data_IF_064922399477
#
_entry.id   IF_064922399477
#
_cell.length_a   1.000
_cell.length_b   1.000
_cell.length_c   1.000
_cell.angle_alpha   90.00
_cell.angle_beta   90.00
_cell.angle_gamma   90.00
#
_symmetry.space_group_name_H-M   'P 1'
#
loop_
_entity.id
_entity.type
_entity.pdbx_description
1 polymer ?
#
# COMPACT_ATOMS: atom_id res chain seq x y z
N UNK A 1 -30.58 -7.72 -12.51
CA UNK A 1 -29.30 -7.32 -13.17
C UNK A 1 -28.89 -8.12 -13.55
N UNK A 2 -28.51 -7.93 -14.83
CA UNK A 2 -27.40 -9.80 -15.66
C UNK A 2 -26.57 -9.82 -15.10
N UNK A 3 -25.77 -10.74 -15.06
CA UNK A 3 -24.51 -11.44 -14.74
C UNK A 3 -23.44 -10.89 -15.36
N UNK A 4 -23.48 -10.50 -16.45
CA UNK A 4 -22.60 -9.22 -16.74
C UNK A 4 -21.82 -8.62 -16.55
N UNK A 5 -23.00 -7.31 -15.22
CA UNK A 5 -22.95 -6.11 -14.75
C UNK A 5 -21.67 -6.54 -13.55
N UNK A 6 -21.89 -7.73 -12.76
CA UNK A 6 -20.91 -8.11 -11.85
C UNK A 6 -19.29 -7.92 -11.86
N UNK A 7 -18.71 -7.85 -13.28
CA UNK A 7 -17.77 -8.46 -14.03
C UNK A 7 -16.53 -6.80 -13.36
N UNK A 8 -17.77 -5.94 -13.54
CA UNK A 8 -17.09 -4.74 -13.87
C UNK A 8 -17.13 -3.67 -12.13
N UNK A 9 -17.85 -4.96 -10.93
CA UNK A 9 -17.95 -3.70 -9.97
C UNK A 9 -16.98 -4.27 -8.98
N UNK A 10 -16.65 -3.00 -8.02
CA UNK A 10 -15.57 -3.85 -7.02
C UNK A 10 -16.21 -4.69 -5.93
N UNK A 11 -15.38 -5.45 -5.72
CA UNK A 11 -15.84 -6.31 -4.44
C UNK A 11 -16.01 -5.58 -3.20
N UNK A 12 -15.16 -4.85 -3.17
CA UNK A 12 -14.81 -4.15 -1.51
C UNK A 12 -16.19 -2.60 -1.63
N UNK A 13 -16.71 -2.51 -2.53
CA UNK A 13 -17.50 -1.14 -2.29
C UNK A 13 -17.16 0.36 -2.82
N UNK A 14 -15.37 -0.18 -2.99
CA UNK A 14 -14.59 0.98 -3.01
C UNK A 14 -14.28 1.35 -4.32
N UNK A 15 -13.92 2.11 -4.79
CA UNK A 15 -13.25 2.73 -6.30
C UNK A 15 -11.75 3.52 -6.03
N UNK A 16 -10.82 2.74 -6.82
CA UNK A 16 -9.96 3.60 -6.59
C UNK A 16 -9.68 5.33 -7.54
N UNK A 17 -9.53 6.10 -7.06
CA UNK A 17 -9.41 7.25 -8.05
C UNK A 17 -8.21 7.67 -7.65
N UNK A 18 -7.19 7.52 -7.48
CA UNK A 18 -5.74 7.74 -7.22
C UNK A 18 -5.27 7.51 -9.32
N UNK A 19 -4.95 8.49 -9.41
CA UNK A 19 -4.13 8.17 -10.91
C UNK A 19 -5.14 8.27 -12.06
N UNK A 20 -6.44 8.55 -12.28
CA UNK A 20 -7.92 8.87 -12.44
C UNK A 20 -7.46 10.10 -13.56
N UNK A 21 -7.57 10.41 -14.77
CA UNK A 21 -7.43 12.14 -14.85
C UNK A 21 -8.75 12.57 -15.07
N UNK A 22 -8.89 13.53 -14.31
CA UNK A 22 -10.62 13.98 -14.42
C UNK A 22 -11.11 14.18 -15.58
N UNK A 23 -10.08 14.70 -16.95
CA UNK A 23 -10.40 15.20 -17.98
C UNK A 23 -11.12 14.10 -18.99
N UNK A 24 -10.98 12.84 -18.22
CA UNK A 24 -11.28 11.31 -18.95
C UNK A 24 -12.86 11.19 -19.00
N UNK A 25 -13.39 10.89 -20.39
CA UNK A 25 -14.72 10.99 -20.56
C UNK A 25 -14.61 9.29 -21.62
N UNK A 26 -15.33 8.71 -20.91
CA UNK A 26 -15.60 7.72 -21.06
C UNK A 26 -17.02 7.50 -21.43
N UNK A 27 -17.94 8.16 -21.53
CA UNK A 27 -19.08 7.96 -22.02
C UNK A 27 -20.03 9.38 -22.90
N UNK A 28 -20.54 9.13 -23.74
CA UNK A 28 -21.03 10.16 -24.44
C UNK A 28 -20.67 10.00 -26.15
N UNK A 29 -21.29 11.26 -26.74
CA UNK A 29 -20.96 10.76 -28.28
C UNK A 29 -19.26 11.79 -28.55
N UNK A 30 -18.43 12.10 -27.53
CA UNK A 30 -16.81 12.70 -28.15
C UNK A 30 -16.45 11.51 -26.35
N UNK A 31 -16.47 10.85 -26.87
CA UNK A 31 -15.00 10.44 -25.25
C UNK A 31 -13.98 10.64 -25.79
N UNK A 32 -12.94 11.59 -24.49
CA UNK A 32 -11.45 11.85 -24.44
C UNK A 32 -10.75 11.05 -23.63
N UNK A 33 -10.12 10.72 -24.39
CA UNK A 33 -9.21 9.91 -24.25
C UNK A 33 -7.96 10.85 -23.66
N UNK A 34 -6.52 10.84 -22.77
CA UNK A 34 -5.24 11.03 -22.62
C UNK A 34 -4.46 10.22 -22.08
N UNK A 35 -3.30 10.77 -22.78
CA UNK A 35 -2.23 9.57 -22.49
C UNK A 35 -1.77 9.16 -20.75
N UNK A 36 -1.32 8.43 -20.39
CA UNK A 36 -1.41 8.07 -19.05
C UNK A 36 0.04 7.58 -18.81
N UNK A 37 0.96 8.22 -18.23
CA UNK A 37 2.14 7.97 -17.85
C UNK A 37 1.90 6.96 -17.03
N UNK A 38 2.86 6.10 -17.14
CA UNK A 38 2.76 4.90 -15.50
C UNK A 38 4.30 5.17 -15.12
N UNK A 39 3.56 5.59 -13.84
CA UNK A 39 4.77 5.91 -12.53
C UNK A 39 5.40 4.32 -12.21
N UNK A 40 7.16 4.89 -12.64
CA UNK A 40 7.69 3.18 -11.72
C UNK A 40 8.07 3.79 -10.48
N UNK A 41 8.43 5.18 -10.62
CA UNK A 41 8.81 5.59 -8.93
C UNK A 41 8.67 6.89 -8.90
N UNK A 42 8.42 7.73 -7.89
CA UNK A 42 8.33 8.99 -7.53
C UNK A 42 8.91 9.83 -6.21
N UNK A 43 9.09 11.04 -6.29
CA UNK A 43 9.64 11.69 -5.32
C UNK A 43 9.32 11.86 -3.80
N UNK A 44 8.08 11.33 -3.78
CA UNK A 44 7.75 11.11 -2.42
C UNK A 44 8.16 9.58 -2.02
N UNK A 45 8.00 8.64 -2.59
CA UNK A 45 8.84 7.13 -2.29
C UNK A 45 10.30 7.53 -2.06
N UNK A 46 11.24 8.17 -2.49
CA UNK A 46 12.50 8.41 -2.21
C UNK A 46 12.29 9.60 -1.20
N UNK A 47 11.67 10.61 -0.72
CA UNK A 47 11.77 11.19 0.46
C UNK A 47 11.42 10.10 1.72
N UNK A 48 10.24 9.33 1.62
CA UNK A 48 10.42 8.41 2.93
C UNK A 48 11.02 7.53 2.80
N UNK A 49 11.64 6.98 1.55
CA UNK A 49 12.86 5.70 1.87
C UNK A 49 14.17 6.71 2.27
N UNK A 50 14.57 8.11 1.90
CA UNK A 50 15.36 8.51 2.74
C UNK A 50 14.72 8.99 4.22
N UNK A 51 13.89 9.15 4.41
CA UNK A 51 13.19 9.14 5.74
C UNK A 51 13.68 8.03 6.65
N UNK A 52 13.38 6.85 6.21
CA UNK A 52 13.35 5.81 7.14
C UNK A 52 14.96 5.10 7.44
N UNK A 53 15.58 5.48 6.23
CA UNK A 53 17.11 5.09 6.46
C UNK A 53 17.78 6.32 7.22
N UNK A 54 17.28 6.98 7.10
CA UNK A 54 18.14 8.20 8.02
C UNK A 54 17.85 8.08 9.99
N UNK A 55 16.58 7.65 10.17
CA UNK A 55 15.71 7.17 11.24
C UNK A 55 16.50 6.20 11.82
N UNK A 56 16.87 5.24 10.79
CA UNK A 56 17.94 3.79 11.61
C UNK A 56 19.24 4.32 11.36
N UNK A 57 19.92 5.70 10.86
CA UNK A 57 21.58 5.32 11.00
C UNK A 57 21.23 6.50 12.38
N UNK A 58 20.59 7.74 12.20
CA UNK A 58 20.73 8.78 13.26
C UNK A 58 18.96 9.70 13.70
N UNK A 59 18.27 8.76 14.62
CA UNK A 59 17.31 9.47 15.00
C UNK A 59 16.98 10.64 15.12
N UNK A 60 17.82 11.66 16.05
CA UNK A 60 18.30 12.70 16.06
C UNK A 60 18.03 13.72 15.47
N UNK A 61 18.06 13.50 13.53
CA UNK A 61 18.24 13.94 12.27
C UNK A 61 16.63 14.50 12.11
N UNK A 62 17.38 15.93 11.85
CA UNK A 62 16.16 16.77 11.67
C UNK A 62 14.96 16.78 10.48
N UNK A 63 16.21 16.21 9.50
CA UNK A 63 15.77 15.73 8.05
C UNK A 63 14.67 14.32 7.80
N UNK A 64 14.34 13.88 8.94
CA UNK A 64 13.90 12.39 9.20
C UNK A 64 12.34 13.33 8.65
N UNK A 65 12.06 14.20 10.02
CA UNK A 65 10.38 14.60 10.16
C UNK A 65 10.60 15.57 8.49
N UNK A 66 11.63 16.35 8.46
CA UNK A 66 11.10 17.84 6.83
C UNK A 66 10.76 16.73 6.05
N UNK A 67 11.26 15.65 5.52
CA UNK A 67 10.73 14.58 4.29
C UNK A 67 9.70 14.07 4.29
N UNK A 68 9.37 13.64 5.18
CA UNK A 68 7.95 13.37 5.57
C UNK A 68 6.83 14.05 5.94
N UNK A 69 7.19 15.46 6.11
CA UNK A 69 6.34 16.86 6.45
C UNK A 69 6.74 17.42 4.73
N UNK A 70 7.20 17.60 3.78
CA UNK A 70 7.08 17.72 2.53
C UNK A 70 6.32 16.74 1.65
N UNK A 71 6.20 15.28 2.11
CA UNK A 71 4.97 14.65 1.65
C UNK A 71 3.65 15.27 1.90
N UNK A 72 3.30 15.78 3.70
CA UNK A 72 2.25 15.40 4.16
C UNK A 72 2.21 17.20 3.41
N UNK A 73 2.56 18.28 3.60
CA UNK A 73 2.73 19.88 2.92
C UNK A 73 2.08 19.80 1.45
N UNK A 74 2.82 18.78 0.55
CA UNK A 74 1.76 18.66 -0.96
C UNK A 74 0.62 17.94 -1.06
N UNK A 75 0.65 17.09 -0.02
CA UNK A 75 -0.76 16.79 0.12
C UNK A 75 -2.02 17.45 0.73
N UNK A 76 -1.54 18.30 1.34
CA UNK A 76 -2.49 19.29 1.93
C UNK A 76 -2.79 19.44 3.38
N UNK A 77 -2.17 18.17 4.33
CA UNK A 77 -2.40 17.72 5.70
C UNK A 77 -1.30 18.33 6.35
N UNK A 78 -2.01 18.35 7.96
CA UNK A 78 -1.53 18.34 9.22
C UNK A 78 -0.24 18.13 8.96
N UNK A 79 0.83 18.91 9.28
CA UNK A 79 2.67 18.25 9.37
C UNK A 79 2.64 17.79 10.82
N UNK A 80 3.51 16.79 10.58
CA UNK A 80 3.69 15.87 11.66
C UNK A 80 4.16 16.52 13.28
N UNK A 81 5.41 17.34 12.60
CA UNK A 81 6.23 17.97 13.63
C UNK A 81 5.51 19.02 14.53
N UNK A 82 3.76 19.29 13.95
CA UNK A 82 2.86 19.60 14.69
C UNK A 82 1.66 19.24 15.09
N UNK A 83 1.57 18.17 15.10
CA UNK A 83 0.48 17.49 15.37
C UNK A 83 1.17 16.32 16.21
N UNK A 84 2.21 16.21 16.57
CA UNK A 84 3.08 15.08 17.10
C UNK A 84 4.24 15.15 17.39
N UNK A 85 4.76 16.41 17.89
CA UNK A 85 5.90 16.69 18.06
C UNK A 85 7.13 15.54 19.31
N UNK A 86 6.29 14.95 19.68
CA UNK A 86 6.20 14.16 20.66
C UNK A 86 7.46 12.85 20.03
N UNK A 87 7.26 12.75 18.97
CA UNK A 87 8.18 11.53 17.83
C UNK A 87 9.36 11.95 17.71
N UNK A 88 9.50 13.24 17.77
CA UNK A 88 11.02 13.49 17.10
C UNK A 88 12.56 13.12 17.88
N UNK A 89 12.87 12.35 17.23
CA UNK A 89 14.31 12.03 18.16
C UNK A 89 14.29 10.61 18.51
N UNK A 90 12.86 9.99 18.90
CA UNK A 90 12.09 8.51 19.04
C UNK A 90 12.61 7.84 17.88
N UNK A 91 13.19 7.30 17.79
CA UNK A 91 13.26 5.76 16.61
C UNK A 91 12.03 5.42 16.35
N UNK A 92 11.34 4.46 17.57
CA UNK A 92 10.40 4.06 16.93
C UNK A 92 8.95 4.17 16.74
N UNK A 93 9.25 5.78 17.01
CA UNK A 93 7.72 6.39 16.87
C UNK A 93 7.96 6.84 15.40
N UNK A 94 9.19 7.08 15.03
CA UNK A 94 9.52 8.12 13.76
C UNK A 94 9.16 6.73 12.81
N UNK A 95 9.66 6.11 12.95
CA UNK A 95 9.60 4.72 12.02
C UNK A 95 8.03 4.23 12.08
N UNK A 96 7.07 4.28 13.07
CA UNK A 96 5.85 3.92 12.48
C UNK A 96 4.93 4.98 12.19
N UNK A 97 5.60 6.06 12.24
CA UNK A 97 4.80 7.41 11.52
C UNK A 97 5.49 7.55 9.91
N UNK A 98 6.70 7.11 9.89
CA UNK A 98 7.01 6.83 8.60
C UNK A 98 6.40 5.65 7.74
N UNK A 99 6.46 4.51 8.42
CA UNK A 99 5.73 3.39 7.73
C UNK A 99 4.13 3.69 7.42
N UNK A 100 3.81 4.71 8.36
CA UNK A 100 1.87 5.01 8.32
C UNK A 100 2.02 5.80 6.62
N UNK A 101 3.11 6.60 6.80
CA UNK A 101 2.68 7.95 5.95
C UNK A 101 3.08 7.35 4.57
N UNK A 102 4.39 5.93 4.38
CA UNK A 102 4.08 5.03 3.08
C UNK A 102 2.90 4.58 2.69
N UNK A 103 1.94 3.70 3.69
CA UNK A 103 1.03 3.00 3.48
C UNK A 103 0.27 3.85 2.76
N UNK A 104 -0.02 5.28 3.30
CA UNK A 104 -0.95 6.25 2.63
C UNK A 104 -0.95 6.95 1.43
N UNK A 105 0.32 7.19 1.32
CA UNK A 105 0.90 7.79 0.26
C UNK A 105 1.03 7.41 -1.06
N UNK A 106 1.52 5.70 -0.85
CA UNK A 106 1.61 4.56 -1.97
C UNK A 106 0.93 4.23 -2.44
N UNK A 107 -0.36 4.21 -1.60
CA UNK A 107 -1.25 2.87 -1.90
C UNK A 107 -1.92 3.09 -3.21
N UNK A 108 -2.14 1.76 -3.71
CA UNK A 108 -2.12 0.87 -5.20
C UNK A 108 -1.04 1.58 -6.23
N UNK A 109 0.30 1.79 -5.62
CA UNK A 109 1.37 1.63 -6.33
C UNK A 109 2.51 0.59 -6.14
N UNK A 110 1.85 -0.52 -5.53
CA UNK A 110 2.20 -1.72 -5.31
C UNK A 110 3.19 -1.89 -4.39
N UNK A 111 3.61 -0.87 -3.85
CA UNK A 111 5.07 -0.69 -3.09
C UNK A 111 4.83 -1.71 -1.44
N UNK A 112 3.71 -1.61 -0.91
CA UNK A 112 2.91 -2.07 0.51
C UNK A 112 3.31 -3.69 0.12
N UNK A 113 3.13 -4.39 -1.18
CA UNK A 113 3.53 -5.43 -0.55
C UNK A 113 4.72 -5.96 -0.47
N UNK A 114 6.22 -5.39 -0.97
CA UNK A 114 7.77 -4.90 -0.95
C UNK A 114 8.19 -4.43 0.97
N UNK A 115 7.35 -3.44 1.08
CA UNK A 115 7.36 -2.50 2.31
C UNK A 115 7.13 -3.90 3.42
N UNK A 116 5.91 -4.54 3.35
CA UNK A 116 5.39 -5.41 4.56
C UNK A 116 6.66 -7.07 4.76
N UNK A 117 7.21 -7.01 3.56
CA UNK A 117 8.15 -7.85 3.50
C UNK A 117 9.64 -7.70 3.53
N UNK A 118 10.09 -6.28 3.72
CA UNK A 118 11.43 -6.36 4.08
C UNK A 118 11.39 -6.08 4.98
N UNK A 119 10.41 -5.35 5.93
CA UNK A 119 10.02 -4.98 7.52
C UNK A 119 9.60 -6.16 8.15
N UNK A 120 9.37 -7.73 7.56
CA UNK A 120 9.15 -9.03 8.23
C UNK A 120 7.60 -8.81 9.34
N UNK A 121 6.84 -7.83 8.63
CA UNK A 121 5.40 -7.33 9.44
C UNK A 121 4.48 -8.02 8.93
N UNK A 122 4.39 -8.67 7.55
CA UNK A 122 3.10 -8.93 7.39
C UNK A 122 2.44 -10.01 8.05
N UNK A 123 2.62 -10.76 9.38
CA UNK A 123 1.89 -11.05 10.14
C UNK A 123 1.89 -10.32 11.33
N UNK A 124 1.82 -9.29 11.48
CA UNK A 124 1.28 -8.49 12.50
C UNK A 124 0.26 -7.54 12.60
N UNK A 125 -0.20 -7.58 13.65
CA UNK A 125 -1.90 -6.30 13.23
C UNK A 125 -1.06 -4.88 12.91
N UNK A 126 -2.13 -4.61 12.16
CA UNK A 126 -1.96 -3.14 11.08
C UNK A 126 -1.18 -3.27 10.10
N UNK A 127 -0.23 -4.63 9.78
CA UNK A 127 0.38 -4.84 8.77
C UNK A 127 0.04 -5.55 7.83
N UNK A 128 -1.24 -6.53 8.61
CA UNK A 128 -1.45 -7.89 8.18
C UNK A 128 -1.73 -8.09 6.67
N UNK A 129 -1.27 -9.29 6.01
CA UNK A 129 -1.45 -9.63 5.00
C UNK A 129 -2.14 -11.02 4.21
N UNK A 130 -2.18 -11.88 5.42
CA UNK A 130 -3.44 -13.25 6.15
C UNK A 130 -4.63 -12.41 6.84
N UNK A 131 -5.59 -13.35 6.09
CA UNK A 131 -7.24 -13.18 6.90
C UNK A 131 -8.24 -12.72 6.04
N UNK A 132 -9.08 -12.13 6.75
CA UNK A 132 -10.45 -11.56 6.23
C UNK A 132 -9.75 -10.10 5.95
N UNK A 133 -10.07 -9.74 4.33
CA UNK A 133 -10.27 -8.67 3.96
C UNK A 133 -11.57 -7.80 3.60
N UNK A 134 -11.95 -6.74 4.33
CA UNK A 134 -13.08 -6.22 4.60
C UNK A 134 -13.31 -5.12 3.35
N UNK A 135 -14.58 -5.05 3.11
CA UNK A 135 -15.32 -3.58 1.73
C UNK A 135 -16.47 -3.40 2.81
N UNK A 136 -17.32 -2.82 1.78
CA UNK A 136 -18.87 -2.86 2.18
C UNK A 136 -19.94 -3.94 2.10
N UNK A 137 -21.30 -4.20 2.05
CA UNK A 137 -21.78 -4.94 1.71
C UNK A 137 -22.65 -4.73 0.64
N UNK A 138 -21.92 -5.54 -0.56
CA UNK A 138 -22.14 -5.16 -2.00
C UNK A 138 -23.48 -5.73 -2.37
N UNK A 139 -24.15 -6.92 -1.34
CA UNK A 139 -25.71 -7.39 -1.22
C UNK A 139 -26.48 -6.27 -0.72
N UNK A 140 -26.45 -5.62 -0.27
CA UNK A 140 -27.40 -4.57 0.90
C UNK A 140 -28.48 -4.17 -0.05
N UNK A 141 -29.69 -3.99 -0.20
CA UNK A 141 -30.51 -3.23 -0.79
C UNK A 141 -30.86 -1.70 0.07
N UNK A 142 -30.49 -1.58 0.75
CA UNK A 142 -30.32 0.04 1.55
C UNK A 142 -28.77 0.59 1.75
N UNK A 143 -28.49 2.03 2.04
CA UNK A 143 -27.61 2.35 2.46
C UNK A 143 -27.03 2.22 3.72
N UNK A 144 -27.73 1.97 4.66
CA UNK A 144 -28.19 1.88 5.92
C UNK A 144 -26.39 0.21 5.83
N UNK A 145 -27.38 -1.00 5.03
CA UNK A 145 -26.65 -2.43 4.78
C UNK A 145 -25.78 -2.50 4.13
N UNK A 146 -25.69 -1.64 3.05
CA UNK A 146 -24.30 -0.66 2.70
C UNK A 146 -23.04 -0.92 2.76
N UNK A 147 -23.45 0.42 3.96
CA UNK A 147 -22.24 0.77 5.06
C UNK A 147 -21.73 -0.04 5.62
N UNK A 148 -21.85 -1.37 5.95
CA UNK A 148 -21.64 -2.35 7.03
C UNK A 148 -20.33 -2.66 6.44
N UNK A 149 -19.84 -2.86 6.85
CA UNK A 149 -18.07 -3.73 7.25
C UNK A 149 -18.11 -5.31 7.57
N UNK A 150 -18.36 -6.03 6.08
CA UNK A 150 -18.21 -7.06 5.62
C UNK A 150 -17.33 -7.48 5.19
N UNK A 151 -16.86 -8.59 5.30
CA UNK A 151 -15.59 -9.85 4.86
C UNK A 151 -16.10 -10.38 3.50
N UNK A 152 -15.09 -9.43 2.42
CA UNK A 152 -15.45 -10.13 0.98
C UNK A 152 -14.56 -11.29 0.64
N UNK A 153 -13.57 -11.57 1.11
CA UNK A 153 -12.22 -12.01 0.96
C UNK A 153 -11.23 -12.98 1.92
N UNK A 154 -11.02 -14.12 2.09
CA UNK A 154 -10.01 -14.27 2.96
C UNK A 154 -8.68 -14.66 2.43
N UNK A 155 -7.52 -14.36 2.59
CA UNK A 155 -6.21 -14.01 2.15
C UNK A 155 -5.20 -15.06 2.99
N UNK A 156 -4.77 -15.58 2.31
CA UNK A 156 -3.60 -16.61 2.93
C UNK A 156 -2.22 -16.06 3.36
N UNK A 157 -1.41 -15.80 4.08
CA UNK A 157 -0.36 -15.45 4.43
C UNK A 157 0.60 -16.39 5.11
N UNK A 158 1.96 -16.98 5.25
CA UNK A 158 2.69 -17.74 5.81
C UNK A 158 3.96 -17.41 5.60
N UNK A 159 4.67 -17.80 6.60
CA UNK A 159 6.15 -17.16 6.95
C UNK A 159 7.01 -17.29 5.75
N UNK A 160 6.70 -18.03 4.97
CA UNK A 160 7.45 -18.69 3.70
C UNK A 160 7.03 -18.13 2.65
N UNK A 161 6.12 -17.02 2.81
CA UNK A 161 5.71 -16.28 1.73
C UNK A 161 6.24 -14.68 1.63
N UNK A 162 7.18 -14.50 2.91
CA UNK A 162 8.30 -13.73 2.83
C UNK A 162 9.13 -13.48 1.50
N UNK A 163 9.28 -14.56 1.36
CA UNK A 163 10.55 -14.76 0.05
C UNK A 163 9.35 -15.62 -1.52
N UNK A 164 10.11 -15.38 -2.42
CA UNK A 164 9.37 -15.95 -3.37
C UNK A 164 10.21 -17.70 -3.37
N UNK A 165 9.17 -18.66 -3.85
CA UNK A 165 9.78 -20.06 -3.85
C UNK A 165 10.83 -19.39 -5.23
N UNK A 166 11.81 -20.40 -5.15
CA UNK A 166 13.25 -20.74 -6.58
C UNK A 166 12.19 -21.66 -7.50
N UNK A 167 12.67 -20.97 -8.80
CA UNK A 167 11.41 -21.93 -9.47
C UNK A 167 12.07 -23.31 -9.68
N UNK A 168 11.39 -24.26 -9.79
CA UNK A 168 11.79 -25.79 -9.86
C UNK A 168 13.04 -25.88 -11.07
N UNK A 169 12.21 -25.53 -11.86
CA UNK A 169 13.26 -25.45 -12.87
C UNK A 169 14.90 -25.06 -12.97
N UNK A 170 14.93 -23.97 -12.46
CA UNK A 170 16.25 -23.51 -11.39
C UNK A 170 16.96 -24.48 -10.88
N UNK A 171 16.34 -24.51 -9.74
CA UNK A 171 16.52 -25.67 -8.68
C UNK A 171 17.74 -26.97 -9.84
N UNK A 172 17.23 -27.66 -10.58
CA UNK A 172 16.84 -28.88 -11.14
C UNK A 172 18.40 -28.51 -12.17
N UNK A 173 18.86 -27.30 -12.27
CA UNK A 173 19.85 -26.88 -13.34
C UNK A 173 21.20 -26.58 -12.42
N UNK A 174 21.28 -26.43 -11.39
CA UNK A 174 22.13 -26.30 -10.10
C UNK A 174 22.14 -26.94 -8.99
N UNK A 175 23.13 -28.47 -8.55
CA UNK A 175 23.50 -28.77 -7.40
C UNK A 175 23.59 -28.03 -6.38
N UNK A 176 23.62 -26.60 -6.58
CA UNK A 176 24.33 -25.56 -5.18
C UNK A 176 22.87 -24.67 -4.54
N UNK A 177 21.90 -24.94 -5.78
CA UNK A 177 20.58 -24.45 -5.49
C UNK A 177 19.65 -24.73 -4.55
N UNK A 178 19.73 -24.32 -3.63
CA UNK A 178 18.42 -24.56 -2.26
C UNK A 178 17.22 -23.97 -1.91
N UNK A 179 16.17 -24.40 -2.40
CA UNK A 179 15.15 -23.91 -2.18
C UNK A 179 15.35 -23.09 -0.81
N UNK A 180 14.34 -21.97 -0.56
CA UNK A 180 14.10 -20.78 0.03
C UNK A 180 12.74 -21.57 1.32
N UNK A 181 13.69 -21.57 2.60
CA UNK A 181 12.99 -22.26 3.94
C UNK A 181 11.23 -22.37 3.87
N UNK A 182 10.92 -23.27 3.94
CA UNK A 182 8.89 -23.84 3.76
C UNK A 182 8.35 -23.91 2.29
N UNK A 183 9.26 -23.78 1.09
CA UNK A 183 8.94 -24.15 0.33
C UNK A 183 9.29 -25.54 -0.34
#
# INVERSE_FOLDING_TARGET
PDDNSKADMSYSGYLLYKGMNRDLLNQGNNPKSKYRAGMLFRLADFYLLYAEALNHVNPGDARIIQYVDSVRYRAGIPLLKDIKPGIIGNRELQEKAIRHERRIELFAEGQRYFDVRRWMCAEEEGYKQGGPVHGMDMNATDLEGFMKRTAFETRIFEKRMYLYPIPLAEIQKSKKLVQNPGW
#
